data_IF_557573124302
#
_entry.id   IF_557573124302
#
_cell.length_a   1.000
_cell.length_b   1.000
_cell.length_c   1.000
_cell.angle_alpha   90.00
_cell.angle_beta   90.00
_cell.angle_gamma   90.00
#
_symmetry.space_group_name_H-M   'P 1'
#
loop_
_entity.id
_entity.type
_entity.pdbx_description
1 polymer ?
#
# COMPACT_ATOMS: atom_id res chain seq x y z
N UNK A 1 17.33 37.28 15.20
CA UNK A 1 15.56 36.71 15.00
C UNK A 1 14.89 36.15 15.94
N UNK A 2 15.25 35.15 16.43
CA UNK A 2 14.76 33.88 17.48
C UNK A 2 14.66 34.89 18.83
N UNK A 3 16.02 35.13 19.28
CA UNK A 3 15.99 35.99 20.83
C UNK A 3 14.97 37.17 20.70
N UNK A 4 14.96 37.98 19.84
CA UNK A 4 14.17 39.58 19.95
C UNK A 4 12.51 38.97 20.42
N UNK A 5 12.05 37.65 19.29
CA UNK A 5 10.71 37.44 19.76
C UNK A 5 10.69 36.64 21.02
N UNK A 6 11.66 36.14 22.04
CA UNK A 6 11.84 35.63 23.12
C UNK A 6 11.62 37.13 23.60
N UNK A 7 12.28 38.03 23.71
CA UNK A 7 12.24 39.12 24.61
C UNK A 7 10.84 39.48 24.43
N UNK A 8 9.53 39.47 23.32
CA UNK A 8 8.32 39.82 23.03
C UNK A 8 7.43 38.73 23.19
N UNK A 9 8.03 37.63 23.68
CA UNK A 9 7.19 36.12 23.58
C UNK A 9 5.19 36.18 24.64
N UNK A 10 4.64 36.27 24.25
CA UNK A 10 3.68 36.40 25.37
C UNK A 10 3.34 35.22 26.06
N UNK A 11 4.11 34.26 25.97
CA UNK A 11 4.11 33.17 26.76
C UNK A 11 4.55 33.04 27.84
N UNK A 12 4.66 34.07 28.42
CA UNK A 12 6.03 34.34 29.95
C UNK A 12 5.57 33.64 30.92
N UNK A 13 4.69 32.93 31.28
CA UNK A 13 4.69 31.61 32.17
C UNK A 13 5.39 30.49 31.61
N UNK A 14 6.46 29.76 32.38
CA UNK A 14 6.71 28.89 32.17
C UNK A 14 6.17 27.51 32.31
N UNK A 15 6.64 26.53 31.17
CA UNK A 15 5.55 25.01 31.59
C UNK A 15 6.14 24.21 31.70
N UNK A 16 5.85 23.07 31.96
CA UNK A 16 6.30 21.93 32.18
C UNK A 16 6.15 21.22 31.40
N UNK A 17 7.07 20.18 30.34
CA UNK A 17 6.45 19.09 29.80
C UNK A 17 5.88 17.94 29.95
N UNK A 18 4.80 17.32 30.13
CA UNK A 18 4.72 16.18 30.79
C UNK A 18 4.98 14.95 30.18
N UNK A 19 6.03 15.05 28.92
CA UNK A 19 6.65 13.59 29.07
C UNK A 19 8.15 13.66 29.33
N UNK A 20 8.75 14.82 29.52
CA UNK A 20 9.76 14.53 29.76
C UNK A 20 10.49 16.13 31.02
N UNK A 21 11.50 16.11 31.12
CA UNK A 21 11.89 17.16 32.51
C UNK A 21 12.08 18.75 32.14
N UNK A 22 11.80 18.76 30.63
CA UNK A 22 11.30 20.01 29.91
C UNK A 22 10.67 21.20 30.41
N UNK A 23 11.30 22.10 30.84
CA UNK A 23 10.61 23.24 31.38
C UNK A 23 10.42 24.65 29.94
N UNK A 24 9.77 25.67 29.71
CA UNK A 24 9.97 26.37 29.06
C UNK A 24 8.53 27.48 28.81
N UNK A 25 8.52 28.59 27.68
CA UNK A 25 7.38 28.87 28.03
C UNK A 25 6.90 28.41 26.57
N UNK A 26 5.28 29.06 26.86
CA UNK A 26 4.81 27.63 25.33
C UNK A 26 4.73 28.18 23.97
N UNK A 27 5.51 28.65 23.24
CA UNK A 27 6.16 28.65 22.33
C UNK A 27 7.32 27.72 22.12
N UNK A 28 8.23 27.90 23.45
CA UNK A 28 9.53 26.71 23.75
C UNK A 28 8.73 25.18 23.72
N UNK A 29 7.50 25.51 24.59
CA UNK A 29 6.63 23.91 24.70
C UNK A 29 6.33 23.02 23.50
N UNK A 30 5.81 24.23 22.45
CA UNK A 30 5.19 23.57 21.25
C UNK A 30 6.52 23.48 20.15
N UNK A 31 7.48 24.17 20.19
CA UNK A 31 8.70 23.70 19.48
C UNK A 31 9.31 22.55 20.43
N UNK A 32 9.30 22.34 21.37
CA UNK A 32 9.88 21.03 22.00
C UNK A 32 9.05 19.69 21.62
N UNK A 33 8.20 19.91 21.83
CA UNK A 33 6.84 18.81 21.57
C UNK A 33 6.99 18.37 20.18
N UNK A 34 7.06 19.21 19.15
CA UNK A 34 7.14 18.91 17.96
C UNK A 34 8.71 18.41 17.44
N UNK A 35 9.68 18.03 18.16
CA UNK A 35 10.54 17.66 18.27
C UNK A 35 10.92 16.20 18.41
N UNK A 36 10.18 16.51 20.09
CA UNK A 36 11.08 15.39 20.98
C UNK A 36 9.59 14.24 21.28
N UNK A 37 8.30 14.75 21.23
CA UNK A 37 7.25 14.45 21.29
C UNK A 37 5.87 14.45 20.16
N UNK A 38 7.06 14.12 18.92
CA UNK A 38 5.60 14.66 17.47
C UNK A 38 4.50 13.44 17.97
N UNK A 39 4.67 12.73 18.43
CA UNK A 39 3.36 11.25 18.61
C UNK A 39 2.52 12.33 19.23
N UNK A 40 2.72 12.96 20.39
CA UNK A 40 1.57 13.78 21.69
C UNK A 40 1.93 15.05 21.16
N UNK A 41 1.92 15.25 20.27
CA UNK A 41 1.50 16.88 19.26
C UNK A 41 0.38 16.43 18.21
N UNK A 42 -0.77 17.12 18.63
CA UNK A 42 -2.35 16.71 17.62
C UNK A 42 -2.17 17.68 16.56
N UNK A 43 -2.53 17.41 15.40
CA UNK A 43 -2.64 17.97 14.47
C UNK A 43 -3.57 18.18 14.08
N UNK A 44 -4.55 17.81 14.69
CA UNK A 44 -6.28 17.93 14.37
C UNK A 44 -6.92 18.35 15.84
N UNK A 45 -7.82 18.13 15.59
CA UNK A 45 -9.18 18.50 16.72
C UNK A 45 -9.75 16.85 17.44
N UNK A 46 -9.64 16.07 16.57
CA UNK A 46 -10.49 14.50 16.23
C UNK A 46 -9.13 13.59 16.76
N UNK A 47 -9.15 13.03 17.89
CA UNK A 47 -8.30 11.54 17.96
C UNK A 47 -8.50 10.58 18.62
N UNK A 48 -8.45 9.38 18.45
CA UNK A 48 -8.74 8.43 19.28
C UNK A 48 -8.12 7.94 20.46
N UNK A 49 -9.28 7.60 21.13
CA UNK A 49 -8.93 6.98 22.95
C UNK A 49 -8.79 5.56 22.82
N UNK A 50 -8.04 4.95 23.36
CA UNK A 50 -7.89 3.17 23.57
C UNK A 50 -8.13 3.36 24.97
N UNK A 51 -9.67 2.62 24.93
CA UNK A 51 -10.27 2.80 26.59
C UNK A 51 -9.63 1.38 27.38
N UNK A 52 -8.76 0.35 26.78
CA UNK A 52 -8.22 -0.52 27.31
C UNK A 52 -6.67 -0.36 27.45
N UNK A 53 -6.22 0.78 27.29
CA UNK A 53 -4.72 1.02 27.37
C UNK A 53 -4.69 1.41 28.70
N UNK A 54 -3.91 1.61 29.81
CA UNK A 54 -3.68 1.79 31.29
C UNK A 54 -2.69 3.16 31.21
N UNK A 55 -2.44 3.41 29.85
CA UNK A 55 -1.33 4.61 29.93
C UNK A 55 -2.06 5.68 30.37
N UNK A 56 -1.62 6.76 30.78
CA UNK A 56 -1.90 8.47 30.85
C UNK A 56 -1.56 9.01 29.54
N UNK A 57 -2.24 9.35 28.73
CA UNK A 57 -1.70 10.37 27.31
C UNK A 57 -1.73 11.70 27.81
N UNK A 58 -0.78 12.55 27.84
CA UNK A 58 -0.82 13.88 27.46
C UNK A 58 -0.23 14.46 26.31
N UNK A 59 -1.56 15.03 25.49
CA UNK A 59 -1.65 15.63 23.83
C UNK A 59 -1.17 17.93 24.09
N UNK A 60 -0.49 17.64 23.35
CA UNK A 60 -0.25 19.04 23.01
C UNK A 60 -1.16 19.94 21.86
N UNK A 61 -2.13 20.56 21.12
CA UNK A 61 -3.28 21.09 20.38
C UNK A 61 -3.15 22.40 20.23
N UNK A 62 -2.48 23.13 19.34
CA UNK A 62 -2.42 24.31 18.95
C UNK A 62 -4.02 24.74 17.88
N UNK A 63 -4.37 25.47 18.16
CA UNK A 63 -5.43 26.59 17.36
C UNK A 63 -4.87 27.98 17.48
N UNK A 64 -4.68 28.46 16.08
CA UNK A 64 -4.29 30.05 15.87
C UNK A 64 -2.87 29.96 16.96
N UNK A 65 -3.25 30.71 17.93
CA UNK A 65 -2.13 31.27 18.99
C UNK A 65 -2.43 30.65 20.04
N UNK A 66 -3.27 30.01 20.48
CA UNK A 66 -3.70 28.94 21.42
C UNK A 66 -2.98 27.83 21.60
N UNK A 67 -2.58 27.41 22.87
CA UNK A 67 -2.06 26.21 23.18
C UNK A 67 -2.88 24.91 24.24
N UNK A 68 -3.62 24.22 24.06
CA UNK A 68 -3.90 23.17 24.59
C UNK A 68 -3.47 22.23 25.12
N UNK A 69 -3.95 21.73 26.21
CA UNK A 69 -2.90 20.73 27.08
C UNK A 69 -3.85 19.68 27.48
N UNK A 70 -4.18 18.10 26.80
CA UNK A 70 -5.43 17.63 26.64
C UNK A 70 -4.57 16.21 27.27
N UNK A 71 -4.98 15.88 28.65
CA UNK A 71 -4.91 14.91 29.25
C UNK A 71 -6.01 13.92 29.18
N UNK A 72 -5.56 12.60 29.14
CA UNK A 72 -6.78 11.61 29.57
C UNK A 72 -5.96 10.53 30.21
N UNK A 73 -7.03 9.92 31.27
CA UNK A 73 -6.49 9.04 32.23
C UNK A 73 -7.60 8.08 32.68
N UNK A 74 -7.36 6.51 32.17
CA UNK A 74 -8.44 5.54 32.81
C UNK A 74 -8.34 5.31 34.28
N UNK A 75 -9.09 5.25 34.60
CA UNK A 75 -9.02 4.57 36.31
C UNK A 75 -9.13 3.48 37.06
N UNK A 76 -8.63 2.76 37.01
CA UNK A 76 -8.70 1.24 36.81
C UNK A 76 -9.77 0.37 37.97
N UNK A 77 -10.33 1.28 38.84
CA UNK A 77 -10.93 0.31 39.64
C UNK A 77 -12.62 0.74 39.57
N UNK A 78 -12.41 1.76 38.20
CA UNK A 78 -13.99 2.22 38.12
C UNK A 78 -14.38 2.40 36.87
N UNK A 79 -13.40 1.59 36.13
CA UNK A 79 -13.51 2.56 34.45
C UNK A 79 -14.07 3.42 34.03
N UNK A 80 -13.58 4.55 34.57
CA UNK A 80 -13.93 5.67 34.40
C UNK A 80 -12.96 6.46 33.72
N UNK A 81 -12.69 6.74 32.44
CA UNK A 81 -12.72 7.99 32.00
C UNK A 81 -12.38 9.64 32.42
N UNK A 82 -11.16 9.66 32.93
CA UNK A 82 -10.33 11.50 33.21
C UNK A 82 -9.92 11.83 32.02
N UNK A 83 -11.51 13.03 31.36
CA UNK A 83 -10.96 13.91 30.33
C UNK A 83 -10.13 15.22 31.03
N UNK A 84 -9.30 15.69 31.11
CA UNK A 84 -8.81 17.41 31.59
C UNK A 84 -7.97 18.06 29.95
N UNK A 85 -8.75 19.08 29.86
CA UNK A 85 -8.16 19.86 28.80
C UNK A 85 -7.91 21.69 30.11
N UNK A 86 -6.55 22.15 29.55
CA UNK A 86 -6.36 23.51 29.82
C UNK A 86 -5.72 24.08 28.65
N UNK A 87 -5.97 25.47 29.00
CA UNK A 87 -5.89 26.57 27.79
C UNK A 87 -4.12 27.41 28.34
N UNK A 88 -3.29 26.98 27.69
CA UNK A 88 -1.94 27.66 27.95
C UNK A 88 -2.25 29.29 27.41
N UNK A 89 -1.94 30.24 28.41
CA UNK A 89 -1.76 32.07 27.69
C UNK A 89 -2.75 32.88 28.49
N UNK A 90 -2.78 34.13 28.12
CA UNK A 90 -3.74 34.82 28.68
C UNK A 90 -4.65 35.16 28.59
N UNK A 91 -5.44 34.71 27.32
CA UNK A 91 -7.12 34.60 26.93
C UNK A 91 -7.59 33.66 27.81
N UNK A 92 -7.63 33.30 28.69
CA UNK A 92 -8.47 32.07 29.52
C UNK A 92 -9.78 32.07 29.53
N UNK A 93 -9.96 33.75 30.18
CA UNK A 93 -11.62 33.62 30.28
C UNK A 93 -12.09 33.89 29.11
N UNK A 94 -12.17 34.23 27.92
CA UNK A 94 -12.66 33.99 26.57
C UNK A 94 -12.47 33.10 25.93
N UNK A 95 -12.10 32.20 25.91
CA UNK A 95 -11.61 30.82 25.03
C UNK A 95 -12.56 29.50 25.60
N UNK A 96 -13.75 29.28 25.78
CA UNK A 96 -15.08 28.35 25.60
C UNK A 96 -14.50 26.98 24.83
N UNK A 97 -14.29 26.08 25.72
CA UNK A 97 -13.93 24.73 25.02
C UNK A 97 -14.81 23.76 25.48
N UNK A 98 -14.69 22.45 24.09
CA UNK A 98 -16.29 21.60 24.31
C UNK A 98 -15.14 20.05 23.94
N UNK A 99 -15.50 19.04 24.30
CA UNK A 99 -15.15 17.67 24.72
C UNK A 99 -16.54 17.37 24.12
N UNK A 100 -16.32 16.74 22.98
CA UNK A 100 -17.08 15.36 22.28
C UNK A 100 -16.87 14.21 22.38
N UNK A 101 -16.90 13.41 22.72
CA UNK A 101 -17.17 11.54 22.85
C UNK A 101 -18.29 10.92 21.47
N UNK A 102 -17.79 10.24 21.03
CA UNK A 102 -18.19 9.53 20.00
C UNK A 102 -17.77 8.38 19.43
N UNK A 103 -18.78 7.50 19.06
CA UNK A 103 -18.59 6.39 18.38
C UNK A 103 -18.09 6.12 17.32
N UNK A 104 -16.85 5.48 16.98
CA UNK A 104 -16.08 4.86 15.69
C UNK A 104 -16.94 4.86 14.85
N UNK A 105 -18.04 3.59 15.29
CA UNK A 105 -18.58 2.66 14.18
C UNK A 105 -20.00 3.25 13.92
N UNK A 106 -20.55 4.42 15.07
CA UNK A 106 -21.97 4.30 14.63
C UNK A 106 -22.19 6.05 14.81
N UNK A 107 -21.07 6.60 14.57
CA UNK A 107 -20.64 8.29 14.83
C UNK A 107 -21.73 8.93 15.93
N UNK A 108 -22.17 8.09 16.50
CA UNK A 108 -22.92 8.52 18.02
C UNK A 108 -22.39 9.53 19.03
N UNK A 109 -23.03 10.47 19.33
CA UNK A 109 -22.36 11.07 20.31
C UNK A 109 -22.82 10.46 21.32
N UNK A 110 -21.42 10.68 22.65
CA UNK A 110 -21.82 9.93 23.72
C UNK A 110 -21.89 10.88 25.16
N UNK A 111 -20.31 11.75 24.54
CA UNK A 111 -20.59 12.81 26.03
C UNK A 111 -20.32 14.19 25.26
N UNK A 112 -20.94 15.22 25.62
CA UNK A 112 -20.29 16.63 25.49
C UNK A 112 -20.43 17.01 26.64
N UNK A 113 -19.23 17.91 27.04
CA UNK A 113 -18.91 19.02 27.93
C UNK A 113 -19.80 20.15 28.23
N UNK A 114 -19.61 20.86 29.13
CA UNK A 114 -20.25 22.05 29.32
C UNK A 114 -18.86 22.66 28.72
N UNK A 115 -19.39 24.49 28.03
CA UNK A 115 -18.41 25.29 27.52
C UNK A 115 -17.51 25.79 28.49
N UNK A 116 -16.37 25.35 28.84
CA UNK A 116 -15.81 26.09 30.39
C UNK A 116 -14.20 26.35 29.52
N UNK A 117 -13.48 26.89 30.49
CA UNK A 117 -12.06 27.68 30.05
C UNK A 117 -11.15 26.46 30.70
N UNK A 118 -11.86 25.76 31.76
CA UNK A 118 -10.57 24.18 32.30
C UNK A 118 -12.03 23.33 31.87
N UNK A 119 -11.47 22.29 31.87
CA UNK A 119 -12.62 21.21 32.16
C UNK A 119 -11.22 19.96 32.33
N UNK A 120 -12.26 19.37 33.38
CA UNK A 120 -12.00 18.18 34.06
C UNK A 120 -13.54 17.26 33.94
N UNK A 121 -13.45 16.15 33.14
CA UNK A 121 -14.66 15.68 33.15
C UNK A 121 -14.48 14.07 33.80
N UNK A 122 -15.21 13.61 34.01
CA UNK A 122 -15.23 11.86 34.46
C UNK A 122 -16.38 11.45 33.99
N UNK A 123 -16.36 10.39 33.45
CA UNK A 123 -16.88 10.02 32.35
C UNK A 123 -17.12 8.75 32.36
N UNK A 124 -18.17 7.82 32.91
CA UNK A 124 -18.84 6.70 33.29
C UNK A 124 -18.21 5.35 32.17
N UNK A 125 -17.39 4.98 31.57
CA UNK A 125 -17.32 3.95 30.37
C UNK A 125 -18.26 2.55 30.29
N UNK A 126 -18.64 2.34 31.63
CA UNK A 126 -18.74 0.77 31.80
C UNK A 126 -20.09 0.07 30.89
N UNK A 127 -21.43 1.17 30.77
CA UNK A 127 -22.34 1.21 29.94
C UNK A 127 -22.00 1.02 28.44
N UNK A 128 -20.83 1.54 28.35
CA UNK A 128 -20.44 1.76 26.41
C UNK A 128 -19.76 1.04 26.64
N UNK A 129 -18.89 0.06 27.04
CA UNK A 129 -18.24 -1.17 26.72
C UNK A 129 -19.02 -2.22 26.24
N UNK A 130 -19.81 -2.68 27.47
CA UNK A 130 -21.00 -3.39 27.19
C UNK A 130 -21.97 -3.38 26.69
N UNK A 131 -22.87 -2.50 25.82
CA UNK A 131 -24.17 -2.07 24.75
C UNK A 131 -23.68 -2.14 23.22
N UNK A 132 -22.38 -1.37 23.25
CA UNK A 132 -21.66 -1.50 21.87
C UNK A 132 -20.63 -2.16 21.69
N UNK A 133 -19.86 -3.02 22.63
CA UNK A 133 -17.99 -4.37 22.33
C UNK A 133 -17.65 -3.07 21.49
N UNK A 134 -17.24 -1.84 21.76
CA UNK A 134 -16.26 -0.68 21.23
C UNK A 134 -15.42 -0.50 22.01
N UNK A 135 -13.72 -0.92 21.96
CA UNK A 135 -12.87 -0.60 23.20
C UNK A 135 -12.24 0.88 22.43
N UNK A 136 -12.45 1.32 21.25
CA UNK A 136 -11.80 2.64 20.84
C UNK A 136 -13.31 3.70 20.96
N UNK A 137 -13.10 4.88 21.25
CA UNK A 137 -13.56 6.09 20.82
C UNK A 137 -13.06 7.48 20.55
N UNK A 138 -13.58 7.96 19.89
CA UNK A 138 -13.49 9.05 18.60
C UNK A 138 -13.47 10.10 19.85
N UNK A 139 -12.46 11.03 20.19
CA UNK A 139 -12.26 12.06 20.85
C UNK A 139 -12.48 13.60 19.81
N UNK A 140 -13.32 14.23 19.78
CA UNK A 140 -13.40 15.37 18.95
C UNK A 140 -13.57 17.04 20.25
N UNK A 141 -12.57 17.80 19.65
CA UNK A 141 -12.05 18.97 20.67
C UNK A 141 -12.95 20.00 19.55
N UNK A 142 -13.86 20.98 20.31
CA UNK A 142 -14.59 22.40 19.70
C UNK A 142 -13.77 23.43 20.57
N UNK A 143 -13.08 24.42 19.94
CA UNK A 143 -12.84 25.78 20.73
C UNK A 143 -13.60 26.50 20.43
N UNK A 144 -14.36 27.63 20.98
CA UNK A 144 -15.27 29.27 20.42
C UNK A 144 -14.29 30.33 21.46
N UNK A 145 -14.25 31.10 20.40
CA UNK A 145 -14.49 32.31 21.28
C UNK A 145 -15.65 33.56 20.97
N UNK A 146 -15.85 34.01 22.29
CA UNK A 146 -17.19 34.80 22.01
C UNK A 146 -18.11 34.39 21.31
N UNK A 147 -18.63 35.09 20.40
CA UNK A 147 -19.76 34.36 19.90
C UNK A 147 -19.10 33.83 18.44
N UNK A 148 -17.53 33.66 17.95
CA UNK A 148 -17.56 32.78 17.07
C UNK A 148 -16.86 31.58 17.43
N UNK A 149 -17.49 30.37 16.74
CA UNK A 149 -17.33 29.02 17.02
C UNK A 149 -15.82 29.10 16.13
N UNK A 150 -14.59 29.04 16.83
CA UNK A 150 -13.54 28.19 16.21
C UNK A 150 -13.61 27.20 16.12
N UNK A 151 -14.78 26.64 15.03
CA UNK A 151 -14.28 25.53 14.20
C UNK A 151 -12.94 26.50 13.60
N UNK A 152 -11.97 24.94 13.98
CA UNK A 152 -11.05 25.33 12.77
C UNK A 152 -12.01 24.78 11.49
N UNK A 153 -11.99 25.88 10.50
CA UNK A 153 -11.92 25.52 9.12
C UNK A 153 -11.53 24.48 8.87
N UNK A 154 -11.67 23.49 8.97
CA UNK A 154 -11.74 22.06 8.34
C UNK A 154 -12.91 21.97 6.75
N UNK A 155 -11.65 22.84 5.75
CA UNK A 155 -11.13 22.12 4.76
C UNK A 155 -10.97 20.85 5.60
N UNK A 156 -12.36 20.16 5.65
CA UNK A 156 -12.40 18.52 6.10
C UNK A 156 -11.34 17.74 5.14
N UNK A 157 -9.72 17.49 5.85
CA UNK A 157 -9.52 16.50 4.70
C UNK A 157 -9.88 15.47 4.68
N UNK A 158 -10.22 14.67 5.31
CA UNK A 158 -10.96 13.65 5.51
C UNK A 158 -12.30 13.84 4.62
N UNK A 159 -13.39 14.57 4.78
CA UNK A 159 -14.62 14.30 4.29
C UNK A 159 -14.66 15.40 2.51
N UNK A 160 -13.44 16.36 2.45
CA UNK A 160 -13.93 16.93 1.20
C UNK A 160 -12.63 15.72 0.45
N UNK A 161 -11.62 15.34 1.45
CA UNK A 161 -10.69 13.88 0.39
C UNK A 161 -11.45 12.70 0.12
N UNK A 162 -12.80 12.31 1.23
CA UNK A 162 -13.67 11.45 0.71
C UNK A 162 -14.42 11.89 -0.38
N UNK A 163 -14.92 13.15 -0.20
CA UNK A 163 -15.89 13.53 -1.94
C UNK A 163 -15.13 14.02 -2.81
N UNK A 164 -13.69 14.55 -2.96
CA UNK A 164 -13.22 14.60 -3.59
C UNK A 164 -12.54 13.54 -4.29
N UNK A 165 -12.11 12.33 -3.64
CA UNK A 165 -11.67 11.05 -4.03
C UNK A 165 -12.73 10.38 -4.52
N UNK A 166 -14.44 10.56 -3.71
CA UNK A 166 -15.74 9.89 -4.26
C UNK A 166 -16.01 11.06 -5.20
N UNK A 167 -15.95 12.04 -5.54
CA UNK A 167 -16.01 12.89 -7.17
C UNK A 167 -15.07 12.37 -8.28
N UNK A 168 -13.70 12.08 -7.55
CA UNK A 168 -12.67 11.76 -8.41
C UNK A 168 -13.16 10.15 -9.28
N UNK A 169 -13.34 9.10 -8.00
CA UNK A 169 -13.88 7.90 -8.32
C UNK A 169 -15.13 8.11 -9.15
N UNK A 170 -15.98 8.64 -9.27
CA UNK A 170 -17.12 9.38 -10.01
C UNK A 170 -16.93 9.65 -11.68
N UNK A 171 -16.06 10.31 -11.26
CA UNK A 171 -16.09 11.26 -12.92
C UNK A 171 -14.78 11.03 -13.56
N UNK A 172 -13.94 11.11 -12.94
CA UNK A 172 -11.77 10.78 -13.35
C UNK A 172 -11.73 9.28 -13.31
N UNK A 173 -12.09 8.87 -12.05
CA UNK A 173 -11.15 7.25 -12.46
C UNK A 173 -11.82 6.28 -13.59
N UNK A 174 -13.22 6.36 -13.84
CA UNK A 174 -13.76 5.30 -15.04
C UNK A 174 -13.69 6.29 -16.11
N UNK A 175 -12.73 7.40 -16.13
CA UNK A 175 -12.31 7.84 -17.79
C UNK A 175 -10.35 7.44 -17.78
N UNK A 176 -10.16 6.68 -16.01
CA UNK A 176 -8.55 6.17 -16.28
C UNK A 176 -8.62 5.02 -16.36
N UNK A 177 -9.93 4.45 -16.71
CA UNK A 177 -10.04 2.68 -17.20
C UNK A 177 -9.29 2.24 -18.51
N UNK A 178 -8.70 1.33 -18.60
CA UNK A 178 -8.50 0.63 -19.79
C UNK A 178 -9.57 -0.45 -20.17
N UNK A 179 -10.27 -0.69 -21.09
CA UNK A 179 -10.64 -1.69 -21.70
C UNK A 179 -10.44 -3.16 -20.53
N UNK A 180 -9.12 -3.48 -20.81
CA UNK A 180 -8.66 -4.49 -19.59
C UNK A 180 -9.48 -4.32 -18.35
N UNK A 181 -10.11 -3.29 -17.61
CA UNK A 181 -10.46 -2.90 -16.17
C UNK A 181 -9.48 -2.79 -15.41
N UNK A 182 -8.26 -2.07 -15.92
CA UNK A 182 -7.37 -1.71 -15.03
C UNK A 182 -7.40 -0.14 -15.33
N UNK A 183 -6.83 0.58 -14.01
CA UNK A 183 -6.42 2.09 -14.57
C UNK A 183 -5.13 2.03 -15.91
N UNK A 184 -4.76 3.10 -15.86
CA UNK A 184 -3.97 3.15 -17.41
C UNK A 184 -2.67 4.08 -16.47
N UNK A 185 -1.77 3.63 -16.95
CA UNK A 185 -0.45 3.94 -16.34
C UNK A 185 0.23 4.82 -16.97
N UNK A 186 1.46 6.05 -16.89
CA UNK A 186 2.29 6.11 -17.59
C UNK A 186 3.04 4.82 -18.25
N UNK A 187 3.48 5.14 -19.92
CA UNK A 187 2.64 6.01 -20.74
C UNK A 187 1.34 5.85 -20.84
N UNK A 188 0.24 6.77 -20.95
CA UNK A 188 -0.78 6.82 -21.21
C UNK A 188 -1.24 6.95 -22.79
N UNK A 189 -1.92 6.31 -22.97
CA UNK A 189 -2.07 6.81 -24.46
C UNK A 189 -3.57 7.04 -24.76
N UNK A 190 -3.86 8.18 -25.44
CA UNK A 190 -5.44 8.78 -25.87
C UNK A 190 -5.61 8.61 -27.36
N UNK A 191 -6.99 8.41 -27.79
CA UNK A 191 -7.33 8.77 -29.57
C UNK A 191 -7.70 10.02 -29.64
N UNK A 192 -7.77 10.44 -30.85
CA UNK A 192 -8.63 11.55 -30.90
C UNK A 192 -9.87 11.85 -30.32
N UNK A 193 -10.63 11.23 -29.43
CA UNK A 193 -11.97 11.25 -28.85
C UNK A 193 -11.63 11.09 -27.34
N UNK A 194 -10.41 11.16 -27.19
CA UNK A 194 -9.92 11.28 -25.83
C UNK A 194 -10.25 10.05 -24.93
N UNK A 195 -10.82 8.91 -25.77
CA UNK A 195 -10.34 7.48 -25.21
C UNK A 195 -9.40 6.90 -24.33
N UNK A 196 -8.68 6.18 -23.69
CA UNK A 196 -7.58 5.98 -22.77
C UNK A 196 -7.54 4.62 -23.44
N UNK A 197 -5.96 3.93 -23.29
CA UNK A 197 -5.31 2.61 -23.15
C UNK A 197 -4.17 2.74 -22.53
N UNK A 198 -3.57 1.06 -22.07
CA UNK A 198 -2.77 0.99 -21.40
C UNK A 198 -1.82 0.91 -22.55
N UNK A 199 -0.35 0.98 -22.72
CA UNK A 199 0.54 0.53 -23.98
C UNK A 199 0.75 -0.79 -24.46
N UNK A 200 0.49 -1.37 -23.39
CA UNK A 200 0.34 -2.92 -23.90
C UNK A 200 -1.07 -3.46 -24.53
N UNK A 201 -2.12 -2.20 -24.27
CA UNK A 201 -3.53 -2.82 -24.60
C UNK A 201 -3.97 -2.27 -25.64
N UNK A 202 -2.73 -1.26 -26.58
CA UNK A 202 -2.79 -0.45 -27.33
C UNK A 202 -3.00 -1.40 -28.98
N UNK A 203 -4.30 -1.59 -30.02
CA UNK A 203 -4.36 -1.83 -30.88
C UNK A 203 -4.36 -0.88 -32.13
N UNK A 204 -4.88 -0.97 -33.30
CA UNK A 204 -4.96 -0.40 -34.24
C UNK A 204 -6.21 0.51 -34.11
N UNK A 205 -6.78 -0.01 -33.56
CA UNK A 205 -8.24 0.88 -33.40
C UNK A 205 -8.77 1.26 -31.98
N UNK A 206 -9.55 1.99 -31.56
CA UNK A 206 -10.43 2.58 -30.22
C UNK A 206 -11.33 1.50 -30.33
N UNK A 207 -11.74 0.63 -29.50
CA UNK A 207 -12.90 -0.31 -29.21
C UNK A 207 -14.17 0.58 -28.45
N UNK A 208 -13.69 2.15 -28.56
CA UNK A 208 -14.69 2.72 -27.66
C UNK A 208 -15.41 3.72 -28.32
N UNK A 209 -14.59 4.28 -29.59
CA UNK A 209 -14.99 4.83 -31.08
C UNK A 209 -15.50 3.77 -32.08
N UNK A 210 -14.59 2.44 -31.88
CA UNK A 210 -14.74 1.56 -33.01
C UNK A 210 -14.44 1.86 -34.54
N UNK A 211 -13.68 2.81 -34.55
CA UNK A 211 -12.53 3.43 -35.43
C UNK A 211 -11.25 3.28 -35.07
N UNK A 212 -10.11 3.28 -36.26
CA UNK A 212 -8.76 3.09 -36.52
C UNK A 212 -8.31 4.55 -36.05
N UNK A 213 -7.27 3.73 -35.26
CA UNK A 213 -6.70 5.58 -34.69
C UNK A 213 -5.40 5.81 -34.63
N UNK A 214 -4.68 6.73 -34.57
CA UNK A 214 -3.17 6.75 -34.54
C UNK A 214 -3.42 7.42 -32.72
N UNK A 215 -2.99 6.47 -31.67
CA UNK A 215 -2.42 7.08 -30.33
C UNK A 215 -1.86 7.85 -30.06
N UNK A 216 -2.06 8.86 -29.13
CA UNK A 216 -1.01 9.83 -29.06
C UNK A 216 -0.60 9.59 -27.39
N UNK A 217 0.52 9.79 -27.11
CA UNK A 217 0.60 9.95 -25.61
C UNK A 217 -0.02 11.18 -25.14
N UNK A 218 -0.20 10.70 -23.73
CA UNK A 218 -0.82 11.79 -22.75
C UNK A 218 -0.40 12.13 -21.64
N UNK A 219 0.41 13.30 -21.84
CA UNK A 219 1.23 13.97 -20.83
C UNK A 219 0.64 14.51 -19.61
N UNK A 220 -0.52 14.97 -20.01
CA UNK A 220 -1.36 15.97 -19.13
C UNK A 220 -2.41 14.59 -17.95
N UNK A 221 -2.32 13.70 -18.67
CA UNK A 221 -3.41 12.74 -17.59
C UNK A 221 -2.35 11.57 -16.81
N UNK A 222 -0.65 12.01 -17.67
CA UNK A 222 0.59 10.95 -16.67
C UNK A 222 0.89 11.86 -15.45
N UNK A 223 0.73 13.27 -16.00
CA UNK A 223 1.07 14.39 -14.42
C UNK A 223 -0.03 14.14 -13.61
N UNK A 224 -1.23 14.07 -13.33
CA UNK A 224 -2.25 13.88 -12.55
C UNK A 224 -1.83 12.46 -11.48
N UNK A 225 -0.88 11.19 -13.06
CA UNK A 225 -0.70 10.12 -11.49
C UNK A 225 0.35 10.19 -10.92
N UNK A 226 1.06 11.53 -10.67
CA UNK A 226 2.13 12.14 -9.78
C UNK A 226 1.74 12.57 -8.36
N UNK A 227 0.63 12.90 -8.40
CA UNK A 227 -0.03 13.91 -7.82
C UNK A 227 -1.53 13.25 -6.93
N UNK A 228 -2.13 12.19 -7.19
CA UNK A 228 -3.60 11.61 -7.24
C UNK A 228 -2.96 9.97 -6.71
N UNK A 229 -3.17 9.63 -5.69
CA UNK A 229 -3.13 8.44 -5.12
C UNK A 229 -4.26 7.82 -6.06
N UNK A 230 -3.85 6.27 -6.30
CA UNK A 230 -4.81 5.25 -6.62
C UNK A 230 -5.23 4.28 -6.33
N UNK A 231 -6.45 3.83 -6.63
CA UNK A 231 -6.48 2.19 -5.80
C UNK A 231 -5.85 0.95 -6.46
N UNK A 232 -5.33 0.40 -5.70
CA UNK A 232 -4.66 -1.11 -6.06
C UNK A 232 -5.91 -1.62 -7.16
N UNK A 233 -5.37 -2.26 -8.38
CA UNK A 233 -6.12 -2.89 -9.28
C UNK A 233 -6.65 -4.28 -8.13
N UNK A 234 -5.68 -5.07 -7.71
CA UNK A 234 -6.63 -5.94 -6.43
C UNK A 234 -7.65 -5.40 -5.51
N UNK A 235 -8.03 -4.52 -5.01
CA UNK A 235 -8.91 -3.75 -4.26
C UNK A 235 -8.85 -4.10 -2.74
N UNK A 236 -7.09 -3.77 -2.72
CA UNK A 236 -6.61 -3.73 -1.41
C UNK A 236 -7.12 -2.35 -0.85
N UNK A 237 -7.16 -1.73 0.75
CA UNK A 237 -7.30 -1.04 0.69
C UNK A 237 -6.52 0.47 0.29
N UNK A 238 -5.34 0.07 0.19
CA UNK A 238 -4.01 1.00 0.07
C UNK A 238 -4.14 1.89 -1.60
N UNK A 239 -4.27 3.18 -0.85
CA UNK A 239 -3.93 4.23 -1.83
C UNK A 239 -2.78 4.65 -2.03
N UNK A 240 -1.70 4.62 -3.59
CA UNK A 240 -0.75 4.99 -3.74
C UNK A 240 -0.02 6.06 -5.09
N UNK A 241 0.60 6.75 -5.18
CA UNK A 241 0.94 7.40 -6.17
C UNK A 241 1.23 6.61 -7.23
N UNK A 242 1.71 7.12 -8.62
CA UNK A 242 1.69 6.00 -9.42
C UNK A 242 3.27 5.24 -9.27
N UNK A 243 4.35 5.21 -9.30
CA UNK A 243 6.02 5.39 -8.39
C UNK A 243 5.89 3.43 -7.65
N UNK A 244 4.85 4.08 -6.50
CA UNK A 244 4.86 3.11 -5.48
C UNK A 244 3.81 2.30 -5.89
N UNK A 245 2.64 2.60 -6.67
CA UNK A 245 1.63 1.46 -7.20
C UNK A 245 2.18 0.57 -7.78
N UNK A 246 3.20 0.69 -9.22
CA UNK A 246 3.59 -0.46 -9.74
C UNK A 246 4.23 -1.26 -8.77
N UNK A 247 5.00 -0.83 -7.83
CA UNK A 247 5.77 -1.65 -6.91
C UNK A 247 4.38 -2.67 -6.10
N UNK A 248 3.99 -2.18 -5.70
CA UNK A 248 2.73 -2.42 -4.98
C UNK A 248 1.84 -3.67 -5.81
N UNK A 249 1.45 -3.39 -6.77
CA UNK A 249 0.51 -4.22 -7.74
C UNK A 249 1.23 -5.67 -7.54
N UNK A 250 2.70 -5.68 -7.99
CA UNK A 250 3.33 -7.13 -7.95
C UNK A 250 3.36 -7.63 -6.76
N UNK A 251 3.89 -6.98 -5.99
CA UNK A 251 3.68 -7.69 -4.41
C UNK A 251 2.53 -7.81 -3.33
N UNK A 252 1.57 -6.92 -4.06
CA UNK A 252 0.22 -7.04 -3.68
C UNK A 252 -0.05 -8.16 -2.71
N UNK A 253 -0.72 -8.63 -1.52
CA UNK A 253 -1.06 -9.59 -0.86
C UNK A 253 -2.14 -10.19 -1.68
N UNK A 254 -3.58 -9.37 -1.75
CA UNK A 254 -4.74 -9.62 -2.72
C UNK A 254 -4.46 -9.89 -4.10
N UNK A 255 -3.20 -10.14 -4.67
CA UNK A 255 -3.06 -10.57 -6.00
C UNK A 255 -3.53 -11.67 -6.15
N UNK A 256 -4.72 -11.45 -7.54
CA UNK A 256 -4.89 -12.52 -8.04
C UNK A 256 -3.92 -13.24 -9.69
N UNK A 257 -3.78 -14.40 -9.66
CA UNK A 257 -2.43 -15.11 -10.30
C UNK A 257 -4.08 -15.93 -11.27
N UNK A 258 -3.76 -15.90 -12.81
CA UNK A 258 -4.34 -16.82 -13.87
C UNK A 258 -3.14 -18.28 -13.70
N UNK A 259 -4.11 -19.41 -14.10
CA UNK A 259 -3.89 -20.59 -14.64
C UNK A 259 -2.71 -20.23 -15.97
N UNK A 260 -1.69 -20.99 -16.30
CA UNK A 260 -0.67 -20.92 -17.32
C UNK A 260 -1.82 -22.09 -18.23
N UNK A 261 -2.67 -22.32 -18.31
CA UNK A 261 -2.91 -23.00 -19.12
C UNK A 261 -4.36 -22.09 -20.02
N UNK A 262 -4.41 -22.34 -21.15
CA UNK A 262 -5.29 -21.28 -21.95
C UNK A 262 -6.70 -21.76 -22.00
N UNK A 263 -6.95 -22.62 -21.75
CA UNK A 263 -8.10 -23.54 -21.48
C UNK A 263 -8.99 -23.61 -20.10
N UNK A 264 -7.96 -23.38 -18.87
CA UNK A 264 -8.33 -23.15 -17.46
C UNK A 264 -8.69 -21.27 -17.28
N UNK A 265 -10.34 -20.87 -17.03
CA UNK A 265 -10.60 -20.19 -16.46
C UNK A 265 -10.08 -19.41 -14.72
N UNK A 266 -9.21 -20.43 -14.08
CA UNK A 266 -8.91 -20.49 -13.00
C UNK A 266 -8.53 -18.88 -12.27
N UNK A 267 -8.58 -18.52 -11.28
CA UNK A 267 -7.66 -17.45 -10.64
C UNK A 267 -7.78 -17.33 -10.07
N UNK A 268 -6.72 -16.96 -8.97
CA UNK A 268 -6.81 -17.04 -6.89
C UNK A 268 -5.68 -16.60 -6.64
N UNK A 269 -5.81 -16.68 -5.42
CA UNK A 269 -4.11 -16.34 -4.61
C UNK A 269 -3.16 -17.36 -4.96
N UNK A 270 -1.84 -16.71 -4.41
CA UNK A 270 -0.34 -17.48 -4.33
C UNK A 270 -1.11 -18.68 -3.87
N UNK A 271 -1.71 -18.83 -2.80
CA UNK A 271 -1.41 -20.49 -2.32
C UNK A 271 -2.24 -21.01 -2.90
N UNK A 272 -3.57 -20.63 -3.44
CA UNK A 272 -4.48 -21.64 -4.38
C UNK A 272 -4.13 -21.63 -5.69
N UNK A 273 -3.31 -21.11 -5.75
CA UNK A 273 -2.69 -21.50 -8.01
C UNK A 273 -1.22 -22.48 -7.09
N UNK A 274 -0.80 -22.55 -6.04
CA UNK A 274 0.00 -23.98 -5.38
C UNK A 274 -0.77 -25.17 -5.33
N UNK A 275 -1.82 -24.69 -5.41
CA UNK A 275 -3.21 -26.28 -5.05
C UNK A 275 -3.85 -25.99 -6.56
N UNK A 276 -3.64 -25.59 -7.20
CA UNK A 276 -4.46 -25.75 -8.52
C UNK A 276 -3.68 -26.23 -9.76
N UNK A 277 -3.93 -27.09 -9.89
CA UNK A 277 -3.28 -28.39 -11.28
C UNK A 277 -4.10 -29.20 -11.62
N UNK A 278 -4.47 -29.05 -13.04
CA UNK A 278 -4.97 -30.32 -14.14
C UNK A 278 -4.12 -31.38 -14.54
N UNK A 279 -2.98 -30.88 -14.55
CA UNK A 279 -2.25 -32.29 -14.48
C UNK A 279 -2.29 -32.93 -13.75
N UNK A 280 -2.05 -34.41 -13.11
CA UNK A 280 -2.50 -35.28 -12.78
C UNK A 280 -1.16 -35.27 -11.31
N UNK A 281 -0.18 -34.56 -11.23
CA UNK A 281 0.79 -34.13 -10.97
C UNK A 281 1.49 -32.72 -10.90
N UNK A 282 1.74 -32.21 -9.99
CA UNK A 282 2.26 -30.58 -9.67
C UNK A 282 4.02 -31.16 -9.89
N UNK A 283 4.75 -30.60 -10.20
CA UNK A 283 6.29 -31.41 -10.92
C UNK A 283 6.68 -31.13 -9.24
N UNK A 284 6.38 -31.60 -8.54
CA UNK A 284 6.91 -31.23 -6.87
C UNK A 284 8.23 -32.08 -7.04
N UNK A 285 9.39 -30.97 -6.21
CA UNK A 285 10.51 -31.81 -5.78
C UNK A 285 10.70 -32.54 -6.07
N UNK A 286 11.57 -32.87 -7.33
CA UNK A 286 12.84 -33.98 -7.00
C UNK A 286 14.02 -33.00 -7.92
N UNK A 287 14.88 -32.71 -6.96
CA UNK A 287 16.31 -31.68 -7.79
C UNK A 287 16.75 -32.40 -9.49
N UNK A 288 16.19 -33.56 -9.59
CA UNK A 288 16.30 -33.10 -11.43
C UNK A 288 14.83 -33.99 -12.05
N UNK A 289 14.40 -32.95 -12.73
CA UNK A 289 12.95 -33.11 -13.59
C UNK A 289 13.82 -33.27 -14.90
N UNK A 290 12.96 -34.22 -15.63
CA UNK A 290 13.49 -34.37 -17.45
C UNK A 290 12.41 -34.43 -17.71
N UNK A 291 12.33 -33.60 -18.58
CA UNK A 291 11.27 -33.23 -19.59
C UNK A 291 11.59 -33.79 -20.78
N UNK A 292 11.09 -34.35 -21.63
CA UNK A 292 11.30 -34.71 -23.06
C UNK A 292 10.30 -33.74 -23.85
N UNK A 293 10.85 -33.22 -24.80
CA UNK A 293 9.90 -32.27 -26.30
C UNK A 293 10.47 -32.79 -27.38
N UNK A 294 8.88 -32.08 -27.97
CA UNK A 294 9.34 -32.70 -29.99
C UNK A 294 8.98 -31.14 -30.42
N UNK A 295 9.38 -30.11 -29.88
CA UNK A 295 9.14 -28.61 -31.10
C UNK A 295 7.72 -27.76 -30.12
N UNK A 296 8.17 -26.45 -29.90
CA UNK A 296 7.47 -25.70 -29.69
C UNK A 296 7.70 -24.91 -28.28
N UNK A 297 6.52 -23.87 -27.99
CA UNK A 297 6.40 -23.26 -26.39
C UNK A 297 6.10 -24.12 -25.64
N UNK A 298 6.82 -24.12 -24.40
CA UNK A 298 6.90 -25.55 -23.14
C UNK A 298 6.79 -24.35 -22.26
N UNK A 299 5.80 -24.16 -21.66
CA UNK A 299 5.16 -23.33 -20.58
C UNK A 299 5.02 -24.48 -19.21
N UNK A 300 5.45 -24.08 -17.63
CA UNK A 300 5.25 -24.93 -17.59
C UNK A 300 5.07 -24.20 -15.50
N UNK A 301 4.86 -24.55 -14.59
CA UNK A 301 5.20 -24.46 -13.09
C UNK A 301 6.32 -25.71 -12.37
N UNK A 302 7.03 -25.32 -11.66
CA UNK A 302 7.66 -26.33 -10.93
C UNK A 302 7.60 -25.44 -9.51
N UNK A 303 7.43 -26.53 -8.26
CA UNK A 303 7.17 -26.30 -6.96
C UNK A 303 8.43 -26.70 -6.07
N UNK A 304 9.98 -26.44 -5.91
CA UNK A 304 10.54 -26.39 -4.94
C UNK A 304 11.14 -25.96 -3.82
N UNK A 305 11.44 -26.56 -2.50
CA UNK A 305 11.08 -25.93 -0.91
C UNK A 305 10.27 -24.88 -1.27
N UNK A 306 8.96 -25.47 -1.17
CA UNK A 306 7.73 -24.81 -1.13
C UNK A 306 7.72 -23.29 -1.88
N UNK A 307 8.32 -23.06 -2.70
CA UNK A 307 8.12 -21.47 -3.42
C UNK A 307 7.82 -22.14 -4.67
N UNK A 308 7.37 -21.27 -5.78
CA UNK A 308 6.28 -21.96 -6.96
C UNK A 308 7.49 -21.21 -8.26
N UNK A 309 7.65 -21.48 -9.11
CA UNK A 309 8.67 -21.18 -10.13
C UNK A 309 7.76 -20.96 -11.92
N UNK A 310 8.37 -20.27 -12.76
CA UNK A 310 7.26 -20.41 -13.74
C UNK A 310 8.63 -20.53 -14.87
N UNK A 311 8.56 -21.71 -15.93
CA UNK A 311 9.54 -22.08 -16.87
C UNK A 311 9.10 -21.82 -17.99
N UNK A 312 9.62 -20.90 -18.92
CA UNK A 312 8.93 -21.19 -20.32
C UNK A 312 10.15 -21.30 -21.26
N UNK A 313 10.03 -21.55 -22.23
CA UNK A 313 11.22 -22.03 -23.13
C UNK A 313 10.62 -21.74 -24.45
N UNK A 314 11.26 -20.92 -25.39
CA UNK A 314 10.98 -20.27 -26.37
C UNK A 314 11.63 -20.94 -27.93
N UNK A 315 11.45 -21.68 -29.00
CA UNK A 315 11.37 -21.90 -30.11
C UNK A 315 12.57 -20.49 -30.87
N UNK A 316 13.34 -20.34 -31.05
CA UNK A 316 13.66 -19.24 -31.82
C UNK A 316 13.82 -19.45 -33.72
N UNK A 317 13.66 -18.63 -34.17
CA UNK A 317 13.50 -18.70 -35.85
C UNK A 317 15.03 -19.68 -36.30
N UNK A 318 16.00 -19.63 -35.56
CA UNK A 318 17.36 -19.64 -36.00
C UNK A 318 17.82 -20.91 -35.30
N UNK A 319 16.53 -21.51 -35.04
CA UNK A 319 17.15 -23.38 -34.32
C UNK A 319 17.98 -22.99 -32.50
N UNK A 320 17.49 -22.03 -32.19
CA UNK A 320 18.32 -21.46 -30.78
C UNK A 320 17.16 -21.99 -30.13
N UNK A 321 17.42 -21.74 -28.27
CA UNK A 321 16.27 -21.97 -27.58
C UNK A 321 16.44 -20.86 -26.52
N UNK A 322 15.57 -19.98 -25.75
CA UNK A 322 15.61 -19.11 -24.98
C UNK A 322 14.88 -19.75 -23.31
N UNK A 323 16.06 -19.85 -22.72
CA UNK A 323 14.82 -20.30 -21.21
C UNK A 323 14.82 -19.28 -20.32
N UNK A 324 13.76 -19.31 -19.69
CA UNK A 324 13.24 -18.29 -18.94
C UNK A 324 12.76 -18.60 -17.57
N UNK A 325 13.40 -18.36 -16.87
CA UNK A 325 12.83 -18.85 -15.56
C UNK A 325 12.36 -17.46 -13.79
N UNK A 326 10.98 -17.53 -14.02
CA UNK A 326 10.76 -16.28 -12.69
C UNK A 326 10.13 -17.07 -11.76
N UNK A 327 10.28 -16.98 -10.54
CA UNK A 327 9.68 -17.12 -9.05
C UNK A 327 8.57 -16.42 -8.98
N UNK A 328 7.20 -17.27 -8.72
CA UNK A 328 6.20 -16.55 -8.78
C UNK A 328 5.98 -16.66 -7.50
N UNK A 329 6.37 -14.79 -6.96
CA UNK A 329 6.10 -14.19 -5.20
C UNK A 329 5.47 -12.93 -5.21
N UNK A 330 4.71 -12.95 -4.12
CA UNK A 330 4.34 -11.60 -3.52
C UNK A 330 5.07 -10.66 -2.80
N UNK A 331 6.40 -11.28 -2.60
CA UNK A 331 7.72 -10.24 -2.51
C UNK A 331 8.62 -10.08 -3.30
N UNK A 332 9.47 -8.91 -3.15
CA UNK A 332 10.47 -8.09 -4.45
C UNK A 332 11.39 -9.47 -3.94
N UNK A 333 12.36 -10.22 -4.82
CA UNK A 333 13.27 -11.40 -4.89
C UNK A 333 14.24 -10.05 -5.21
N UNK A 334 14.73 -9.53 -4.47
CA UNK A 334 15.70 -8.63 -5.34
C UNK A 334 16.86 -8.99 -4.69
N UNK A 335 17.28 -9.63 -4.13
CA UNK A 335 18.49 -10.20 -3.61
C UNK A 335 18.25 -11.57 -2.89
N UNK A 336 17.89 -12.44 -3.54
CA UNK A 336 17.74 -13.94 -3.67
C UNK A 336 18.31 -14.40 -4.56
N UNK A 337 19.95 -15.16 -4.47
CA UNK A 337 20.63 -15.38 -5.74
C UNK A 337 20.22 -17.54 -5.87
N UNK A 338 19.48 -17.54 -6.78
CA UNK A 338 18.59 -18.50 -7.31
C UNK A 338 19.58 -19.17 -8.27
N UNK A 339 20.50 -20.27 -8.24
CA UNK A 339 21.19 -20.81 -9.63
C UNK A 339 20.46 -22.09 -10.29
N UNK A 340 19.49 -21.73 -11.14
CA UNK A 340 19.09 -22.48 -12.29
C UNK A 340 19.84 -23.35 -13.10
N UNK A 341 20.49 -24.55 -12.85
CA UNK A 341 21.25 -25.28 -14.24
C UNK A 341 20.79 -25.52 -15.13
N UNK A 342 20.82 -25.06 -16.65
CA UNK A 342 19.51 -26.26 -17.70
C UNK A 342 20.89 -27.03 -18.35
N UNK A 343 20.45 -28.43 -17.86
CA UNK A 343 21.15 -29.73 -18.95
C UNK A 343 20.75 -30.01 -19.98
N UNK A 344 21.10 -29.96 -20.83
CA UNK A 344 20.66 -30.27 -22.40
C UNK A 344 21.13 -31.67 -22.56
N UNK A 345 20.44 -32.53 -22.72
CA UNK A 345 20.76 -34.05 -22.56
C UNK A 345 20.39 -34.72 -23.57
N UNK A 346 21.03 -34.39 -24.91
CA UNK A 346 20.63 -35.75 -25.98
C UNK A 346 20.95 -37.03 -26.02
N UNK A 347 20.22 -38.17 -26.53
CA UNK A 347 20.75 -39.32 -26.84
C UNK A 347 19.97 -39.99 -28.06
N UNK A 348 20.78 -39.53 -29.37
CA UNK A 348 20.71 -40.44 -30.35
C UNK A 348 22.09 -41.30 -30.66
N UNK A 349 21.80 -42.59 -31.20
CA UNK A 349 22.61 -43.23 -31.57
C UNK A 349 23.89 -43.65 -30.67
N UNK A 350 23.36 -43.63 -29.04
CA UNK A 350 24.31 -44.26 -28.00
C UNK A 350 25.10 -43.06 -27.44
N UNK A 351 24.99 -42.11 -28.05
CA UNK A 351 25.90 -40.32 -27.43
C UNK A 351 24.95 -39.80 -26.71
N UNK A 352 25.68 -39.62 -25.51
CA UNK A 352 25.07 -38.87 -24.41
C UNK A 352 25.99 -37.11 -24.52
N UNK A 353 25.63 -35.73 -25.23
CA UNK A 353 26.22 -34.97 -25.01
C UNK A 353 25.60 -33.79 -23.96
N UNK A 354 26.12 -33.78 -23.34
CA UNK A 354 25.58 -32.64 -22.11
C UNK A 354 26.49 -31.02 -21.79
N UNK A 355 25.79 -30.36 -21.56
CA UNK A 355 25.65 -28.80 -21.48
C UNK A 355 24.86 -27.97 -20.56
N UNK A 356 25.50 -27.37 -19.40
CA UNK A 356 24.73 -26.52 -18.56
C UNK A 356 25.13 -24.92 -18.88
N UNK A 357 23.77 -24.51 -18.31
CA UNK A 357 23.81 -23.09 -18.55
C UNK A 357 23.20 -22.26 -17.16
N UNK A 358 24.06 -21.42 -16.58
CA UNK A 358 23.30 -21.34 -15.59
C UNK A 358 22.77 -19.86 -15.61
N UNK A 359 21.07 -20.18 -15.07
CA UNK A 359 20.38 -18.66 -15.12
C UNK A 359 19.99 -18.08 -13.78
N UNK A 360 20.45 -16.30 -13.86
CA UNK A 360 20.28 -15.80 -12.75
C UNK A 360 18.72 -15.53 -13.15
N UNK A 361 18.89 -15.07 -12.00
CA UNK A 361 16.90 -14.73 -11.56
C UNK A 361 16.82 -13.15 -12.31
N UNK A 362 15.43 -13.22 -13.05
CA UNK A 362 14.66 -12.45 -13.29
C UNK A 362 15.98 -11.92 -15.13
N UNK A 363 17.01 -12.95 -15.47
CA UNK A 363 17.53 -12.70 -16.64
C UNK A 363 16.71 -13.61 -17.46
N UNK A 364 17.13 -13.49 -19.38
CA UNK A 364 16.91 -14.28 -20.00
C UNK A 364 18.65 -14.90 -20.68
N UNK A 365 18.23 -16.38 -20.46
CA UNK A 365 19.79 -16.99 -21.12
C UNK A 365 19.50 -17.52 -22.64
N UNK A 366 20.07 -16.59 -23.38
CA UNK A 366 20.15 -17.48 -25.02
C UNK A 366 20.43 -18.55 -25.07
N UNK A 367 20.68 -19.48 -25.14
CA UNK A 367 21.41 -20.68 -26.13
C UNK A 367 21.29 -20.30 -27.32
N UNK A 368 22.26 -19.94 -28.54
CA UNK A 368 22.72 -19.13 -29.92
C UNK A 368 22.39 -20.65 -30.29
N UNK A 369 22.24 -20.20 -31.97
CA UNK A 369 22.20 -21.41 -32.42
C UNK A 369 23.29 -22.25 -32.58
N UNK A 370 25.19 -22.06 -32.23
CA UNK A 370 26.26 -22.84 -31.93
C UNK A 370 26.07 -23.61 -31.27
N UNK A 371 25.09 -23.50 -30.36
CA UNK A 371 24.86 -24.50 -29.15
C UNK A 371 23.62 -25.68 -29.86
N UNK A 372 22.93 -25.14 -30.18
CA UNK A 372 22.32 -26.38 -31.01
C UNK A 372 22.61 -27.11 -32.32
N UNK A 373 23.40 -26.46 -33.23
CA UNK A 373 24.15 -26.78 -34.57
C UNK A 373 25.38 -27.95 -34.31
N UNK A 374 25.58 -28.38 -33.11
CA UNK A 374 26.14 -29.49 -32.46
C UNK A 374 25.36 -30.84 -32.37
N UNK A 375 23.69 -30.44 -32.83
CA UNK A 375 22.81 -31.80 -32.07
C UNK A 375 22.47 -32.26 -32.99
N UNK A 376 22.26 -31.65 -34.17
CA UNK A 376 21.61 -32.48 -35.88
C UNK A 376 19.80 -32.43 -35.77
N UNK A 377 19.87 -32.15 -36.90
CA UNK A 377 18.19 -32.28 -37.11
C UNK A 377 17.26 -33.11 -36.40
N UNK A 378 18.15 -33.82 -34.88
CA UNK A 378 17.22 -34.94 -34.10
C UNK A 378 15.98 -33.97 -33.30
N UNK A 379 15.04 -34.65 -33.36
CA UNK A 379 13.68 -33.90 -32.53
C UNK A 379 13.60 -34.53 -31.54
N UNK A 380 14.52 -35.44 -30.69
CA UNK A 380 14.30 -36.20 -29.08
C UNK A 380 14.97 -35.70 -28.71
N UNK A 381 14.69 -34.41 -28.22
CA UNK A 381 15.46 -34.15 -26.40
C UNK A 381 15.62 -34.11 -24.98
N UNK A 382 16.22 -33.98 -24.48
CA UNK A 382 15.89 -34.45 -22.99
C UNK A 382 16.42 -33.05 -22.15
N UNK A 383 15.79 -32.28 -21.53
CA UNK A 383 16.31 -30.81 -20.72
C UNK A 383 16.05 -31.36 -19.42
N UNK A 384 16.74 -31.61 -18.44
CA UNK A 384 17.63 -31.80 -17.14
C UNK A 384 17.68 -30.14 -16.43
N UNK A 385 16.12 -29.96 -15.66
CA UNK A 385 16.46 -28.61 -14.61
C UNK A 385 16.62 -28.98 -13.26
N UNK A 386 18.22 -28.74 -13.03
CA UNK A 386 18.42 -28.62 -11.72
C UNK A 386 18.13 -26.96 -11.06
N UNK A 387 17.47 -26.70 -9.69
CA UNK A 387 17.32 -25.59 -9.50
C UNK A 387 17.99 -25.87 -7.85
N UNK A 388 19.32 -25.08 -8.15
CA UNK A 388 20.18 -24.97 -6.68
C UNK A 388 19.97 -23.66 -5.79
N UNK A 389 20.06 -24.11 -4.60
CA UNK A 389 19.98 -22.62 -3.91
C UNK A 389 21.45 -22.06 -3.73
N UNK A 390 21.99 -21.11 -4.08
CA UNK A 390 23.19 -20.52 -3.64
C UNK A 390 23.95 -19.61 -2.42
#
# INVERSE_FOLDING_TARGET
MVEEHEKKCEFVAIHECSECDYRGNGCQLYHHFLKKHPDNFLKYPEFSVDLLEKKNWNYLYRVGNHLFFIAYQILPHHRVLKLSMNCIGRNKETTKCQIILKSLTSNKEYFRSSEENFLEEKIDILEHLEKNKENVVACLLKVKRGAELFTYRSNKPERQVKQIVKALNKNLFPKLLCPCGSFVLPPILKCPSNHVQCESCATSYCPLCSDVVNWSRAPDLEAFHDIIPLPCRWQCETLLLHPELRSHEKTCSKRLYKCIEKWCSWSGSLNELMRHWHSSEPVYDRAHQVYGFSEGLVEFYLVYNNELFYLRMDSLKNSGRNFHVRKVSNVETRNEAYAASVVLRHSCDGVTMEKNAVLKFGGITRLGKSYFSHFGECKNYKIIFNLQLT
#
